data_IF_432261418948
#
_entry.id   IF_432261418948
#
_cell.length_a   1.000
_cell.length_b   1.000
_cell.length_c   1.000
_cell.angle_alpha   90.00
_cell.angle_beta   90.00
_cell.angle_gamma   90.00
#
_symmetry.space_group_name_H-M   'P 1'
#
loop_
_entity.id
_entity.type
_entity.pdbx_description
1 polymer ?
#
# COMPACT_ATOMS: atom_id res chain seq x y z
N UNK A 1 11.59 -4.64 9.33
CA UNK A 1 10.29 -4.34 8.14
C UNK A 1 9.02 -4.85 8.21
N UNK A 2 7.92 -3.96 7.60
CA UNK A 2 6.64 -5.22 7.20
C UNK A 2 6.08 -5.06 5.76
N UNK A 3 5.50 -5.97 5.77
CA UNK A 3 5.23 -6.64 4.64
C UNK A 3 4.14 -5.67 3.98
N UNK A 4 4.18 -5.04 2.65
CA UNK A 4 3.26 -4.13 1.99
C UNK A 4 1.57 -5.04 1.56
N UNK A 5 0.67 -4.75 1.84
CA UNK A 5 -0.50 -5.32 1.57
C UNK A 5 -1.03 -5.17 -0.04
N UNK A 6 0.14 -4.71 -0.56
CA UNK A 6 -0.19 -4.66 -2.14
C UNK A 6 0.69 -5.44 -3.28
N UNK A 7 2.49 -5.39 -2.72
CA UNK A 7 2.99 -6.37 -3.80
C UNK A 7 3.59 -7.39 -2.59
N UNK A 8 3.00 -7.96 -1.55
CA UNK A 8 3.21 -8.77 -0.73
C UNK A 8 4.99 -8.99 -0.31
N UNK A 9 5.93 -7.73 -0.24
CA UNK A 9 7.39 -7.82 -0.42
C UNK A 9 7.96 -6.86 1.18
N UNK A 10 8.46 -7.73 1.80
CA UNK A 10 9.00 -7.01 3.09
C UNK A 10 9.61 -5.97 3.18
N UNK A 11 9.36 -4.76 2.45
CA UNK A 11 10.21 -3.37 1.86
C UNK A 11 9.75 -2.29 2.98
N UNK A 12 8.48 -2.35 3.69
CA UNK A 12 7.93 -1.12 4.35
C UNK A 12 8.86 -1.09 6.14
N UNK A 13 9.54 0.07 6.44
CA UNK A 13 9.91 0.44 7.35
C UNK A 13 9.19 0.32 8.82
N UNK A 14 7.53 1.22 8.59
CA UNK A 14 7.21 0.95 9.42
C UNK A 14 5.62 0.72 8.56
N UNK A 15 4.25 0.57 9.86
CA UNK A 15 3.32 0.17 9.78
C UNK A 15 2.52 0.91 8.93
N UNK A 16 1.77 0.44 7.61
CA UNK A 16 1.06 0.80 6.63
C UNK A 16 0.18 1.76 7.49
N UNK A 17 -0.70 1.60 8.72
CA UNK A 17 -1.38 2.44 9.38
C UNK A 17 -1.67 1.82 10.71
N UNK A 18 -1.86 2.66 11.44
CA UNK A 18 -1.63 2.56 13.09
C UNK A 18 -2.16 1.39 13.91
N UNK A 19 -3.31 0.35 13.12
CA UNK A 19 -3.53 -0.60 13.26
C UNK A 19 -3.11 -1.86 12.39
N UNK A 20 -2.15 -2.42 12.68
CA UNK A 20 -1.50 -3.40 11.51
C UNK A 20 -1.20 -4.53 12.35
N UNK A 21 -1.43 -5.84 11.74
CA UNK A 21 -2.58 -6.76 10.59
C UNK A 21 -3.52 -6.26 10.86
N UNK A 22 -4.54 -5.78 9.76
CA UNK A 22 -6.06 -5.86 10.10
C UNK A 22 -6.64 -6.81 11.03
N UNK A 23 -7.46 -6.14 11.82
CA UNK A 23 -8.31 -7.26 12.93
C UNK A 23 -9.33 -8.50 11.80
N UNK A 24 -9.08 -10.12 12.45
CA UNK A 24 -9.89 -10.33 11.36
C UNK A 24 -11.38 -10.55 11.44
N UNK A 25 -11.48 -10.38 10.13
CA UNK A 25 -12.71 -10.78 9.56
C UNK A 25 -13.15 -8.98 9.52
N UNK A 26 -12.32 -8.24 9.23
CA UNK A 26 -12.36 -6.83 8.72
C UNK A 26 -12.51 -6.51 7.44
N UNK A 27 -13.49 -6.00 6.61
CA UNK A 27 -13.85 -5.85 5.12
C UNK A 27 -13.57 -4.35 4.80
N UNK A 28 -12.53 -4.44 4.46
CA UNK A 28 -11.48 -2.87 3.55
C UNK A 28 -12.14 -2.27 2.97
N UNK A 29 -12.44 -1.01 3.15
CA UNK A 29 -12.40 -0.01 1.58
C UNK A 29 -12.01 1.43 2.04
N UNK A 30 -11.26 1.50 1.00
CA UNK A 30 -10.82 3.15 0.96
C UNK A 30 -11.75 4.17 1.22
N UNK A 31 -11.14 5.06 1.91
CA UNK A 31 -9.81 5.15 2.68
C UNK A 31 -9.57 4.61 4.12
N UNK A 32 -8.40 4.02 4.13
CA UNK A 32 -8.52 2.51 5.10
C UNK A 32 -8.19 3.31 6.44
N UNK A 33 -7.89 4.29 6.63
CA UNK A 33 -7.82 5.29 7.62
C UNK A 33 -8.67 4.93 8.98
N UNK A 34 -10.20 5.37 8.02
CA UNK A 34 -11.38 4.84 8.49
C UNK A 34 -11.48 3.62 9.35
N UNK A 35 -10.58 2.55 9.25
CA UNK A 35 -10.62 1.31 9.78
C UNK A 35 -9.33 1.11 10.81
N UNK A 36 -8.32 1.14 10.01
CA UNK A 36 -6.91 1.30 10.83
C UNK A 36 -6.37 2.24 11.27
N UNK A 37 -7.03 3.35 11.55
CA UNK A 37 -6.43 4.88 12.04
C UNK A 37 -5.20 5.33 11.20
N UNK A 38 -4.65 6.16 12.12
CA UNK A 38 -3.65 7.00 11.00
C UNK A 38 -2.82 6.22 10.24
N UNK A 39 -2.64 6.76 8.87
CA UNK A 39 -1.69 5.99 7.72
C UNK A 39 -0.21 6.53 8.24
N UNK A 40 0.54 5.90 7.73
CA UNK A 40 2.21 6.11 7.64
C UNK A 40 2.50 7.01 6.66
N UNK A 41 2.13 7.22 5.48
CA UNK A 41 2.31 8.09 4.21
C UNK A 41 3.92 7.59 3.96
N UNK A 42 4.33 6.20 4.63
CA UNK A 42 5.17 5.35 3.33
C UNK A 42 4.79 4.96 2.41
N UNK A 43 5.87 5.46 1.17
CA UNK A 43 5.79 4.98 0.14
C UNK A 43 6.34 3.35 -0.13
N UNK A 44 5.60 2.67 -0.72
CA UNK A 44 6.24 0.92 -0.68
C UNK A 44 7.70 1.30 -1.98
N UNK A 45 8.70 0.72 -1.28
CA UNK A 45 9.91 0.77 -2.64
C UNK A 45 9.99 -0.24 -3.63
N UNK A 46 8.97 -1.00 -3.23
CA UNK A 46 8.83 -2.18 -4.33
C UNK A 46 7.73 -1.52 -5.53
N UNK A 47 6.42 -1.42 -4.86
CA UNK A 47 5.62 -0.65 -5.93
C UNK A 47 5.69 0.57 -5.82
N UNK A 48 5.60 1.19 -5.23
CA UNK A 48 5.13 2.59 -5.13
C UNK A 48 3.94 2.92 -4.40
N UNK A 49 2.94 1.74 -3.77
CA UNK A 49 1.86 2.74 -2.99
C UNK A 49 2.27 3.21 -1.97
N UNK A 50 1.40 4.36 -1.95
CA UNK A 50 1.62 5.48 -0.38
C UNK A 50 0.14 5.54 0.06
N UNK A 51 0.36 4.81 1.49
CA UNK A 51 -0.51 5.08 2.28
C UNK A 51 -1.18 5.98 2.40
N UNK A 52 -2.35 6.10 2.56
CA UNK A 52 -3.36 7.41 2.98
C UNK A 52 -3.23 8.24 1.86
N UNK A 53 -2.48 8.25 0.58
CA UNK A 53 -2.61 9.08 -0.33
C UNK A 53 -3.38 8.51 -1.61
N UNK A 54 -2.76 6.98 -1.55
CA UNK A 54 -3.41 6.51 -3.17
C UNK A 54 -4.89 5.90 -2.41
N UNK A 55 -5.15 5.41 -1.37
CA UNK A 55 -6.42 4.99 -1.08
C UNK A 55 -7.27 6.79 -0.07
N UNK A 56 -6.85 7.48 -0.11
CA UNK A 56 -7.74 8.66 -0.28
C UNK A 56 -6.42 9.80 -0.61
N UNK A 57 -6.86 9.92 -1.71
CA UNK A 57 -6.37 11.48 -2.68
C UNK A 57 -7.27 12.58 -2.75
N UNK A 58 -8.17 12.53 -2.01
CA UNK A 58 -9.20 13.51 -1.58
C UNK A 58 -9.69 14.04 -2.87
N UNK A 59 -9.48 14.10 -4.25
CA UNK A 59 -9.82 15.08 -5.44
C UNK A 59 -9.89 13.79 -6.46
N UNK A 60 -9.71 12.66 -6.16
CA UNK A 60 -9.93 11.20 -7.16
C UNK A 60 -10.61 10.00 -6.90
N UNK A 61 -11.09 9.45 -7.37
CA UNK A 61 -11.69 8.05 -6.97
C UNK A 61 -10.18 7.68 -5.93
N UNK A 62 -10.23 7.11 -5.24
CA UNK A 62 -9.25 6.21 -4.39
C UNK A 62 -8.93 4.90 -4.94
N UNK A 63 -7.54 4.16 -4.78
CA UNK A 63 -7.32 2.87 -5.02
C UNK A 63 -7.46 1.72 -3.94
N UNK A 64 -8.06 0.70 -3.90
CA UNK A 64 -7.92 -0.42 -3.77
C UNK A 64 -6.67 -1.09 -3.42
N UNK A 65 -6.58 -1.93 -2.67
CA UNK A 65 -4.79 -2.83 -2.53
C UNK A 65 -5.18 -3.06 -3.66
N UNK A 66 -6.11 -4.31 -3.79
CA UNK A 66 -6.09 -4.90 -4.68
C UNK A 66 -6.02 -4.32 -6.76
N UNK A 67 -6.74 -3.04 -6.56
CA UNK A 67 -7.21 -2.58 -7.66
C UNK A 67 -5.56 -1.65 -8.09
N UNK A 68 -5.05 -1.13 -7.35
CA UNK A 68 -3.44 -0.37 -7.25
C UNK A 68 -2.63 -1.86 -7.80
N UNK A 69 -2.73 -3.15 -7.04
CA UNK A 69 -1.86 -4.02 -7.87
C UNK A 69 -2.20 -4.75 -8.75
N UNK A 70 -3.37 -5.02 -9.38
CA UNK A 70 -3.81 -5.36 -10.71
C UNK A 70 -3.18 -4.61 -11.46
N UNK A 71 -3.68 -2.82 -11.86
CA UNK A 71 -2.97 -2.31 -12.37
C UNK A 71 -1.55 -2.07 -12.41
N UNK A 72 -0.42 -2.03 -11.47
CA UNK A 72 0.94 -2.33 -10.82
C UNK A 72 1.34 -3.90 -11.90
N UNK A 73 0.40 -5.01 -11.59
CA UNK A 73 1.03 -6.35 -12.28
C UNK A 73 0.67 -5.93 -13.73
N UNK A 74 0.05 -5.57 -14.34
CA UNK A 74 -0.72 -5.80 -15.76
C UNK A 74 0.63 -4.70 -16.69
N UNK A 75 1.45 -3.57 -15.83
CA UNK A 75 2.36 -3.03 -16.44
C UNK A 75 3.81 -3.80 -16.04
N UNK A 76 3.75 -4.73 -15.47
CA UNK A 76 4.88 -5.95 -15.46
C UNK A 76 5.77 -5.80 -14.16
N UNK A 77 4.80 -5.28 -13.22
CA UNK A 77 5.17 -4.82 -11.94
C UNK A 77 6.61 -4.32 -11.32
N UNK A 78 6.80 -3.28 -12.26
CA UNK A 78 7.92 -2.57 -12.08
C UNK A 78 8.33 -1.99 -10.62
N UNK A 79 9.79 -2.20 -10.73
CA UNK A 79 10.37 -1.27 -9.32
C UNK A 79 10.15 0.00 -9.24
N UNK A 80 9.46 0.45 -8.41
CA UNK A 80 9.37 1.87 -7.98
C UNK A 80 10.63 2.46 -7.58
N UNK A 81 11.54 2.08 -7.00
CA UNK A 81 12.62 2.65 -6.46
C UNK A 81 13.77 1.47 -7.01
N UNK A 82 14.30 1.80 -8.42
CA UNK A 82 15.10 0.67 -9.16
C UNK A 82 16.30 0.76 -8.40
N UNK A 83 16.56 1.45 -7.66
CA UNK A 83 17.80 1.59 -6.74
C UNK A 83 18.11 0.89 -5.92
N UNK A 84 16.99 -0.02 -5.57
CA UNK A 84 16.66 -1.20 -4.19
C UNK A 84 16.04 -2.36 -4.88
N UNK A 85 16.69 -2.31 -6.13
CA UNK A 85 15.97 -3.57 -7.41
C UNK A 85 17.21 -4.62 -6.98
N UNK A 86 16.88 -6.02 -6.92
CA UNK A 86 18.06 -6.98 -6.71
C UNK A 86 18.72 -6.48 -8.15
N UNK A 87 19.97 -7.76 -7.92
CA UNK A 87 20.86 -7.81 -9.41
C UNK A 87 19.97 -8.95 -10.55
#
# INVERSE_FOLDING_TARGET
>A
MFECPVCFTETLDVKPYETWPPPPGLVLQPPYEKYLGRPSYEVCRRCGFEFGNDDNPGTAPPSTFEEYRAEWEAEGSPWFDWRTAPD
#
